data_IF_841452314830
#
_entry.id   IF_841452314830
#
_cell.length_a   1.000
_cell.length_b   1.000
_cell.length_c   1.000
_cell.angle_alpha   90.00
_cell.angle_beta   90.00
_cell.angle_gamma   90.00
#
_symmetry.space_group_name_H-M   'P 1'
#
loop_
_entity.id
_entity.type
_entity.pdbx_description
1 polymer ?
#
# COMPACT_ATOMS: atom_id res chain seq x y z
N UNK A 1 30.51 -16.01 -53.35
CA UNK A 1 29.36 -15.11 -52.85
C UNK A 1 29.39 -16.13 -51.08
N UNK A 2 30.02 -15.99 -50.56
CA UNK A 2 29.81 -16.07 -48.99
C UNK A 2 28.71 -15.00 -48.08
N UNK A 3 27.63 -15.55 -48.25
CA UNK A 3 26.68 -14.93 -47.19
C UNK A 3 27.26 -14.97 -45.78
N UNK A 4 26.75 -13.60 -45.47
CA UNK A 4 27.09 -13.25 -44.28
C UNK A 4 26.88 -13.89 -43.07
N UNK A 5 27.50 -13.83 -41.72
CA UNK A 5 27.06 -15.16 -40.40
C UNK A 5 25.51 -14.45 -40.00
N UNK A 6 24.84 -15.19 -39.59
CA UNK A 6 23.18 -14.54 -38.94
C UNK A 6 23.46 -13.21 -38.24
N UNK A 7 22.63 -11.82 -38.84
CA UNK A 7 22.78 -11.35 -38.13
C UNK A 7 21.69 -11.32 -37.16
N UNK A 8 21.86 -11.66 -35.69
CA UNK A 8 20.76 -12.04 -34.72
C UNK A 8 19.87 -11.10 -35.00
N UNK A 9 18.41 -11.91 -34.51
CA UNK A 9 17.35 -11.51 -34.95
C UNK A 9 17.30 -10.06 -34.21
N UNK A 10 17.16 -8.80 -34.33
CA UNK A 10 17.04 -7.84 -33.04
C UNK A 10 15.25 -8.23 -32.15
N UNK A 11 14.47 -8.59 -32.66
CA UNK A 11 14.04 -9.46 -31.54
C UNK A 11 14.14 -10.52 -30.56
N UNK A 12 15.29 -10.94 -30.87
CA UNK A 12 16.00 -12.21 -30.00
C UNK A 12 16.73 -11.24 -29.17
N UNK A 13 17.65 -10.78 -29.67
CA UNK A 13 18.34 -9.48 -29.26
C UNK A 13 18.12 -8.81 -27.83
N UNK A 14 16.68 -8.40 -27.83
CA UNK A 14 15.92 -7.27 -27.34
C UNK A 14 15.48 -8.29 -26.33
N UNK A 15 14.86 -9.60 -26.76
CA UNK A 15 14.52 -10.33 -25.38
C UNK A 15 15.28 -11.08 -24.13
N UNK A 16 16.83 -10.79 -24.62
CA UNK A 16 17.57 -10.78 -23.85
C UNK A 16 18.13 -9.72 -23.12
N UNK A 17 18.37 -8.69 -23.59
CA UNK A 17 18.20 -7.44 -22.77
C UNK A 17 17.15 -7.55 -21.47
N UNK A 18 15.95 -7.80 -22.28
CA UNK A 18 14.85 -8.20 -21.01
C UNK A 18 15.10 -8.78 -20.29
N UNK A 19 15.38 -10.24 -20.63
CA UNK A 19 15.52 -11.12 -19.63
C UNK A 19 16.75 -10.74 -18.40
N UNK A 20 17.55 -10.00 -19.06
CA UNK A 20 19.01 -9.82 -18.15
C UNK A 20 18.49 -8.51 -17.31
N UNK A 21 17.38 -8.09 -17.07
CA UNK A 21 17.43 -6.42 -16.30
C UNK A 21 17.90 -5.28 -17.29
N UNK A 22 18.18 -5.16 -18.33
CA UNK A 22 18.70 -4.37 -19.19
C UNK A 22 17.73 -4.10 -19.86
N UNK A 23 16.42 -3.07 -19.48
CA UNK A 23 14.91 -2.76 -19.52
C UNK A 23 15.40 -1.68 -20.75
N UNK A 24 16.49 -0.13 -20.56
CA UNK A 24 16.65 0.91 -21.63
C UNK A 24 16.99 -0.01 -23.27
N UNK A 25 17.67 -0.99 -22.98
CA UNK A 25 18.61 -1.56 -24.28
C UNK A 25 17.42 -2.64 -24.86
N UNK A 26 16.28 -2.65 -24.12
CA UNK A 26 15.67 -4.13 -24.74
C UNK A 26 14.35 -2.68 -25.25
N UNK A 27 13.98 -1.93 -24.39
CA UNK A 27 13.06 -0.71 -25.42
C UNK A 27 13.64 -0.07 -26.39
N UNK A 28 15.13 0.43 -26.51
CA UNK A 28 15.42 1.07 -27.44
C UNK A 28 15.13 0.11 -29.05
N UNK A 29 16.01 -0.99 -28.72
CA UNK A 29 15.22 -2.24 -30.38
C UNK A 29 13.98 -2.44 -30.17
N UNK A 30 12.61 -2.23 -28.96
CA UNK A 30 11.78 -2.75 -30.03
C UNK A 30 11.14 -1.22 -30.45
N UNK A 31 11.61 -0.13 -30.24
CA UNK A 31 11.22 0.99 -30.41
C UNK A 31 11.51 1.24 -31.67
N UNK A 32 12.72 0.47 -31.83
CA UNK A 32 13.21 0.68 -33.33
C UNK A 32 12.43 -0.63 -34.52
N UNK A 33 12.15 -1.76 -33.89
CA UNK A 33 11.36 -2.88 -34.44
C UNK A 33 9.62 -2.25 -34.18
N UNK A 34 9.45 -1.75 -33.66
CA UNK A 34 7.81 -0.71 -33.83
C UNK A 34 7.93 0.79 -34.85
N UNK A 35 8.53 0.95 -35.10
CA UNK A 35 9.02 1.85 -35.98
C UNK A 35 9.22 1.42 -37.57
N UNK A 36 9.77 0.59 -37.84
CA UNK A 36 10.05 0.04 -39.33
C UNK A 36 8.46 -0.82 -39.38
N UNK A 37 7.80 -1.52 -38.66
CA UNK A 37 6.56 -2.11 -38.32
C UNK A 37 5.91 -2.01 -37.31
N UNK A 38 5.12 -1.03 -37.21
CA UNK A 38 4.03 -0.58 -36.22
C UNK A 38 3.04 -1.58 -35.33
N UNK A 39 2.91 -2.29 -36.29
CA UNK A 39 1.64 -3.65 -36.14
C UNK A 39 2.40 -4.81 -36.23
N UNK A 40 3.54 -5.07 -35.92
CA UNK A 40 4.33 -6.15 -35.28
C UNK A 40 4.19 -6.91 -34.03
N UNK A 41 3.21 -7.81 -33.75
CA UNK A 41 2.11 -7.96 -32.35
C UNK A 41 3.17 -9.04 -31.48
N UNK A 42 4.18 -9.54 -31.31
CA UNK A 42 5.50 -10.19 -30.92
C UNK A 42 6.42 -8.95 -30.07
N UNK A 43 6.15 -7.36 -31.36
CA UNK A 43 7.13 -6.29 -30.54
C UNK A 43 6.39 -6.01 -29.51
N UNK A 44 4.88 -5.25 -30.11
CA UNK A 44 4.20 -4.78 -29.22
C UNK A 44 3.61 -5.45 -27.76
N UNK A 45 4.19 -6.88 -27.64
CA UNK A 45 3.61 -7.98 -26.70
C UNK A 45 4.76 -7.76 -25.90
N UNK A 46 6.11 -7.69 -26.10
CA UNK A 46 6.97 -7.67 -25.30
C UNK A 46 7.54 -6.16 -24.62
N UNK A 47 7.30 -5.49 -25.71
CA UNK A 47 7.04 -4.23 -25.39
C UNK A 47 6.28 -3.75 -24.06
N UNK A 48 5.13 -3.96 -24.34
CA UNK A 48 3.81 -3.79 -23.23
C UNK A 48 4.44 -4.78 -22.09
N UNK A 49 4.81 -6.09 -22.42
CA UNK A 49 5.37 -6.91 -21.03
C UNK A 49 6.48 -6.05 -20.43
N UNK A 50 7.17 -4.77 -20.97
CA UNK A 50 8.76 -4.31 -20.28
C UNK A 50 7.72 -2.76 -20.09
N UNK A 51 7.32 -1.93 -20.65
CA UNK A 51 6.26 -1.48 -19.61
C UNK A 51 5.57 -1.70 -18.46
N UNK A 52 5.33 -2.92 -18.31
CA UNK A 52 4.70 -3.45 -17.11
C UNK A 52 5.57 -3.59 -15.84
N UNK A 53 6.75 -4.42 -16.45
CA UNK A 53 8.20 -4.13 -15.65
C UNK A 53 8.45 -2.80 -14.95
N UNK A 54 8.38 -1.75 -16.05
CA UNK A 54 8.68 -0.51 -15.40
C UNK A 54 7.65 0.29 -14.54
N UNK A 55 6.50 -0.50 -14.28
CA UNK A 55 5.41 -0.07 -13.37
C UNK A 55 4.42 0.93 -14.33
N UNK A 56 4.45 0.78 -15.48
CA UNK A 56 4.07 2.26 -16.68
C UNK A 56 2.23 0.88 -17.09
N UNK A 57 1.36 0.52 -16.64
CA UNK A 57 0.50 -0.48 -16.80
C UNK A 57 -0.41 0.37 -18.01
N UNK A 58 -0.43 1.68 -17.88
CA UNK A 58 -1.31 2.20 -18.38
C UNK A 58 -0.63 2.38 -20.35
N UNK A 59 0.69 2.81 -20.33
CA UNK A 59 0.87 2.60 -21.79
C UNK A 59 1.06 0.53 -21.88
N UNK A 60 1.18 -0.08 -20.60
CA UNK A 60 1.30 -1.45 -21.35
C UNK A 60 -0.16 -2.14 -22.01
N UNK A 61 -1.21 -1.54 -21.37
CA UNK A 61 -2.71 -1.74 -21.74
C UNK A 61 -2.56 -1.40 -23.52
N UNK A 62 -2.29 0.06 -23.70
CA UNK A 62 -2.63 0.32 -25.37
C UNK A 62 -1.71 -0.52 -26.14
N UNK A 63 -0.30 -1.04 -25.67
CA UNK A 63 0.24 -1.86 -26.69
C UNK A 63 -0.60 -3.42 -26.84
N UNK A 64 -0.69 -3.45 -25.56
CA UNK A 64 -1.10 -5.49 -25.71
C UNK A 64 -2.62 -5.40 -25.95
N UNK A 65 -3.41 -3.96 -26.15
CA UNK A 65 -4.69 -4.18 -26.44
C UNK A 65 -4.69 -4.40 -28.00
N UNK A 66 -3.32 -3.63 -28.35
CA UNK A 66 -3.47 -3.44 -30.02
C UNK A 66 -2.78 -4.78 -30.54
N UNK A 67 -1.84 -5.06 -29.69
CA UNK A 67 -1.49 -7.05 -30.13
C UNK A 67 -3.07 -7.53 -29.97
N UNK A 68 -3.37 -7.72 -29.16
CA UNK A 68 -4.33 -8.65 -28.83
C UNK A 68 -5.66 -8.40 -30.01
N UNK A 69 -5.53 -7.52 -30.88
CA UNK A 69 -6.33 -6.86 -31.97
C UNK A 69 -5.42 -7.68 -33.11
N UNK A 70 -4.20 -7.80 -33.44
CA UNK A 70 -3.41 -8.18 -34.59
C UNK A 70 -3.56 -9.68 -34.64
N UNK A 71 -3.14 -10.39 -33.64
CA UNK A 71 -2.84 -11.44 -32.60
C UNK A 71 -3.83 -12.29 -32.04
N UNK A 72 -4.85 -12.19 -32.46
CA UNK A 72 -6.06 -12.70 -31.65
C UNK A 72 -6.11 -14.35 -31.19
N UNK A 73 -5.28 -14.74 -31.36
CA UNK A 73 -5.17 -15.91 -31.51
C UNK A 73 -3.53 -16.44 -30.33
N UNK A 74 -2.78 -15.64 -30.00
CA UNK A 74 -2.05 -16.21 -29.48
C UNK A 74 -2.06 -16.09 -27.67
N UNK A 75 -1.98 -17.09 -27.09
CA UNK A 75 -2.55 -16.90 -25.57
C UNK A 75 -1.46 -16.11 -24.47
N UNK A 76 -0.49 -15.85 -24.82
CA UNK A 76 0.57 -14.91 -24.21
C UNK A 76 -0.17 -13.30 -24.51
N UNK A 77 -0.39 -13.01 -25.51
CA UNK A 77 -0.70 -11.82 -25.39
C UNK A 77 -2.00 -11.29 -24.96
N UNK A 78 -2.90 -12.61 -24.71
CA UNK A 78 -4.30 -11.67 -23.51
C UNK A 78 -3.58 -12.41 -22.19
N UNK A 79 -2.90 -13.13 -21.94
CA UNK A 79 -2.39 -13.63 -20.62
C UNK A 79 -1.74 -11.96 -20.53
N UNK A 80 -0.92 -11.57 -21.14
CA UNK A 80 -0.53 -9.99 -20.78
C UNK A 80 -1.45 -8.78 -20.60
N UNK A 81 -2.12 -8.59 -21.63
CA UNK A 81 -3.00 -7.85 -21.45
C UNK A 81 -4.03 -7.89 -19.99
N UNK A 82 -4.50 -9.32 -19.67
CA UNK A 82 -4.88 -9.35 -17.99
C UNK A 82 -3.97 -8.85 -17.19
N UNK A 83 -2.54 -8.83 -17.42
CA UNK A 83 -1.46 -8.54 -16.53
C UNK A 83 -1.81 -6.94 -16.33
N UNK A 84 -1.72 -6.38 -17.38
CA UNK A 84 -1.97 -5.09 -17.38
C UNK A 84 -3.30 -4.22 -16.98
N UNK A 85 -4.33 -5.07 -17.05
CA UNK A 85 -5.50 -4.96 -16.68
C UNK A 85 -5.70 -5.17 -15.07
N UNK A 86 -5.14 -6.31 -14.75
CA UNK A 86 -4.61 -6.55 -13.44
C UNK A 86 -4.39 -5.15 -12.46
N UNK A 87 -2.90 -4.96 -12.95
CA UNK A 87 -2.03 -4.18 -12.32
C UNK A 87 -2.80 -2.45 -12.10
N UNK A 88 -4.19 -1.92 -13.33
CA UNK A 88 -4.79 -1.50 -13.47
C UNK A 88 -6.59 -1.36 -12.25
N UNK A 89 -6.48 -2.48 -11.65
CA UNK A 89 -7.41 -2.76 -10.91
C UNK A 89 -9.03 -3.21 -11.74
N UNK A 90 -8.52 -3.47 -13.22
CA UNK A 90 -9.28 -3.44 -13.78
C UNK A 90 -9.88 -5.13 -13.86
N UNK A 91 -10.40 -5.59 -12.69
CA UNK A 91 -10.80 -6.85 -12.23
C UNK A 91 -11.30 -7.88 -13.46
N UNK A 92 -12.61 -7.23 -13.91
CA UNK A 92 -13.44 -8.05 -14.62
C UNK A 92 -12.83 -8.51 -16.21
N UNK A 93 -12.21 -7.05 -16.62
CA UNK A 93 -11.56 -7.17 -18.42
C UNK A 93 -10.17 -7.97 -18.17
N UNK A 94 -9.89 -8.33 -16.84
CA UNK A 94 -8.70 -8.94 -16.54
C UNK A 94 -9.08 -10.06 -16.71
N UNK A 95 -9.97 -10.44 -15.67
CA UNK A 95 -10.30 -12.33 -16.21
C UNK A 95 -11.23 -12.54 -17.37
N UNK A 96 -11.49 -11.66 -17.74
CA UNK A 96 -11.94 -12.19 -19.52
C UNK A 96 -10.67 -12.29 -20.40
N UNK A 97 -9.84 -11.62 -19.94
CA UNK A 97 -8.64 -11.91 -21.14
C UNK A 97 -8.12 -12.93 -20.15
N UNK A 98 -7.80 -13.21 -19.05
CA UNK A 98 -6.99 -14.56 -18.83
C UNK A 98 -7.83 -16.41 -19.22
N UNK A 99 -9.45 -15.86 -19.22
CA UNK A 99 -9.93 -16.69 -19.62
C UNK A 99 -9.85 -17.20 -21.36
N UNK A 100 -9.68 -15.89 -21.76
CA UNK A 100 -9.42 -16.01 -23.64
C UNK A 100 -7.81 -16.45 -23.42
N UNK A 101 -7.27 -16.76 -23.29
CA UNK A 101 -5.32 -16.91 -22.70
C UNK A 101 -5.48 -18.28 -22.58
N UNK A 102 -7.00 -18.65 -21.20
CA UNK A 102 -6.98 -20.12 -21.16
C UNK A 102 -7.40 -20.98 -22.25
N UNK A 103 -8.86 -20.09 -23.32
CA UNK A 103 -9.40 -20.83 -24.16
C UNK A 103 -8.77 -21.03 -25.71
N UNK A 104 -7.53 -20.72 -25.57
CA UNK A 104 -6.80 -20.84 -26.52
C UNK A 104 -5.25 -22.00 -25.60
N UNK A 105 -4.94 -21.93 -25.18
CA UNK A 105 -4.00 -22.83 -24.44
C UNK A 105 -4.08 -22.63 -23.08
N UNK A 106 -4.13 -24.01 -22.32
CA UNK A 106 -3.92 -24.47 -20.75
C UNK A 106 -2.19 -23.53 -20.27
N UNK A 107 -3.08 -22.47 -19.18
CA UNK A 107 -1.31 -21.61 -18.43
C UNK A 107 -1.58 -21.88 -16.89
N UNK A 108 -0.51 -22.60 -16.49
CA UNK A 108 0.09 -22.43 -14.72
C UNK A 108 -0.42 -20.47 -14.35
N UNK A 109 0.20 -19.84 -15.60
CA UNK A 109 0.63 -18.71 -14.55
C UNK A 109 -1.34 -17.50 -14.98
N UNK A 110 -1.75 -18.36 -16.34
CA UNK A 110 -3.12 -17.58 -16.12
C UNK A 110 -3.93 -17.99 -15.25
N UNK A 111 -4.63 -19.25 -15.15
CA UNK A 111 -4.64 -20.18 -13.99
C UNK A 111 -4.83 -19.12 -12.44
N UNK A 112 -2.96 -18.83 -12.54
CA UNK A 112 -2.97 -18.36 -11.12
C UNK A 112 -3.13 -16.92 -10.18
N UNK A 113 -2.99 -16.06 -12.18
CA UNK A 113 -3.83 -14.63 -11.89
C UNK A 113 -5.26 -14.30 -11.88
N UNK A 114 -5.77 -15.77 -12.26
CA UNK A 114 -7.32 -15.94 -12.51
C UNK A 114 -7.78 -16.01 -10.50
N UNK A 115 -6.89 -17.04 -10.14
CA UNK A 115 -6.61 -17.42 -8.46
C UNK A 115 -6.47 -15.58 -7.93
N UNK A 116 -5.75 -14.70 -7.97
CA UNK A 116 -5.59 -13.65 -7.09
C UNK A 116 -6.89 -12.95 -7.29
N UNK A 117 -7.56 -12.63 -8.92
CA UNK A 117 -8.66 -12.35 -8.54
C UNK A 117 -9.83 -12.75 -8.07
N UNK A 118 -10.51 -14.27 -8.38
CA UNK A 118 -10.99 -15.07 -7.11
C UNK A 118 -10.93 -14.51 -5.99
N UNK A 119 -9.20 -14.39 -5.35
CA UNK A 119 -9.23 -13.88 -3.94
C UNK A 119 -9.42 -12.73 -3.58
N UNK A 120 -9.27 -11.68 -4.47
CA UNK A 120 -9.81 -10.36 -4.66
C UNK A 120 -11.09 -9.81 -4.08
N UNK A 121 -12.30 -10.89 -4.79
CA UNK A 121 -13.35 -11.30 -4.62
C UNK A 121 -13.96 -12.03 -3.19
N UNK A 122 -13.01 -12.64 -2.64
CA UNK A 122 -13.23 -13.53 -1.16
C UNK A 122 -13.78 -14.54 -1.85
N UNK A 123 -13.93 -15.08 -3.13
CA UNK A 123 -14.02 -16.09 -3.61
C UNK A 123 -13.40 -17.30 -3.28
N UNK A 124 -13.15 -17.78 -2.42
CA UNK A 124 -11.86 -18.35 -2.02
C UNK A 124 -11.88 -19.94 -2.74
N UNK A 125 -13.46 -20.92 -3.07
CA UNK A 125 -13.84 -21.68 -3.48
C UNK A 125 -12.94 -21.82 -4.90
N UNK A 126 -13.24 -21.02 -5.62
CA UNK A 126 -13.16 -20.79 -7.00
C UNK A 126 -11.59 -20.25 -6.67
N UNK A 127 -11.24 -19.66 -6.37
CA UNK A 127 -9.64 -19.68 -5.50
C UNK A 127 -9.04 -20.24 -5.63
N UNK A 128 -9.13 -21.29 -4.88
CA UNK A 128 -8.42 -22.45 -4.25
C UNK A 128 -8.58 -23.77 -5.47
N UNK A 129 -9.62 -23.76 -6.82
CA UNK A 129 -9.76 -24.81 -7.19
C UNK A 129 -8.88 -24.31 -8.88
N UNK A 130 -8.91 -22.90 -8.75
CA UNK A 130 -7.78 -22.30 -10.14
C UNK A 130 -6.51 -23.08 -9.41
N UNK A 131 -5.69 -22.73 -8.07
CA UNK A 131 -4.68 -22.64 -8.11
C UNK A 131 -4.46 -24.46 -8.15
N UNK A 132 -5.34 -25.40 -7.69
CA UNK A 132 -4.63 -26.46 -8.23
C UNK A 132 -4.57 -26.78 -9.06
N UNK A 133 -5.68 -26.25 -10.36
CA UNK A 133 -5.56 -26.72 -11.40
C UNK A 133 -4.06 -26.27 -11.93
N UNK A 134 -3.69 -24.98 -11.73
CA UNK A 134 -2.26 -24.28 -12.03
C UNK A 134 -1.17 -25.04 -11.35
N UNK A 135 -1.72 -25.85 -10.05
CA UNK A 135 -0.30 -26.70 -9.51
C UNK A 135 -0.18 -28.26 -10.58
N UNK A 136 -1.79 -28.40 -10.65
CA UNK A 136 -1.67 -30.07 -12.21
C UNK A 136 -0.54 -29.61 -13.33
N UNK A 137 -0.57 -28.55 -13.50
CA UNK A 137 0.16 -28.44 -14.92
C UNK A 137 2.09 -27.70 -14.58
N UNK A 138 2.20 -26.87 -13.23
CA UNK A 138 3.30 -26.56 -12.68
C UNK A 138 3.06 -26.55 -11.26
N UNK A 139 3.89 -28.22 -10.97
CA UNK A 139 3.59 -29.00 -9.47
C UNK A 139 4.66 -27.46 -8.65
N UNK A 140 5.71 -27.34 -8.79
CA UNK A 140 6.64 -26.46 -8.80
C UNK A 140 6.35 -24.98 -8.46
N UNK A 141 5.03 -24.45 -9.05
CA UNK A 141 4.82 -23.25 -9.16
C UNK A 141 4.35 -22.63 -7.12
N UNK A 142 6.07 -22.04 -7.01
CA UNK A 142 5.78 -21.26 -5.71
C UNK A 142 4.69 -20.11 -5.61
N UNK A 143 4.12 -19.77 -6.93
CA UNK A 143 2.87 -18.31 -6.75
C UNK A 143 1.62 -18.85 -6.61
N UNK A 144 1.41 -20.35 -7.34
CA UNK A 144 0.51 -20.86 -7.47
C UNK A 144 0.24 -21.29 -5.83
N UNK A 145 1.16 -22.07 -4.66
CA UNK A 145 0.94 -22.81 -3.53
C UNK A 145 0.82 -21.75 -2.48
N UNK A 146 1.25 -20.36 -3.41
CA UNK A 146 1.06 -19.20 -1.85
C UNK A 146 -0.50 -18.73 -2.18
N UNK A 147 -1.10 -18.43 -3.59
CA UNK A 147 -2.37 -18.37 -3.16
C UNK A 147 -3.54 -19.52 -2.94
N UNK A 148 -2.75 -20.65 -2.87
CA UNK A 148 -3.52 -21.50 -2.99
C UNK A 148 -3.69 -21.62 -0.82
N UNK A 149 -2.21 -21.27 -0.40
CA UNK A 149 -2.69 -21.37 1.12
C UNK A 149 -3.79 -19.71 1.70
N UNK A 150 -3.44 -19.18 0.80
CA UNK A 150 -4.05 -17.67 0.95
C UNK A 150 -6.15 -18.35 0.86
N UNK A 151 -6.56 -19.17 -0.30
CA UNK A 151 -7.06 -19.28 -0.76
C UNK A 151 -8.09 -20.23 0.59
N UNK A 152 -7.37 -21.36 1.24
CA UNK A 152 -7.60 -22.26 1.66
C UNK A 152 -7.78 -21.61 3.03
N UNK A 153 -6.77 -20.84 3.56
CA UNK A 153 -7.34 -20.06 5.19
C UNK A 153 -8.72 -18.99 4.34
N UNK A 154 -9.40 -18.69 3.60
CA UNK A 154 -10.54 -18.28 3.52
C UNK A 154 -11.69 -18.70 3.63
N UNK A 155 -11.49 -19.77 3.57
CA UNK A 155 -11.86 -21.53 3.73
C UNK A 155 -12.25 -22.11 5.24
N UNK A 156 -11.47 -21.05 6.26
CA UNK A 156 -11.27 -21.73 7.32
C UNK A 156 -10.66 -23.38 7.69
N UNK A 157 -9.47 -23.67 6.59
CA UNK A 157 -8.73 -24.89 6.46
C UNK A 157 -7.41 -24.40 6.81
N UNK A 158 -7.21 -24.36 7.91
CA UNK A 158 -5.88 -23.71 8.15
C UNK A 158 -4.51 -25.01 8.27
N UNK A 159 -5.09 -26.18 8.53
CA UNK A 159 -3.95 -26.75 8.43
C UNK A 159 -3.44 -27.14 6.98
N UNK A 160 -4.36 -27.53 6.15
CA UNK A 160 -3.86 -27.08 4.59
C UNK A 160 -3.02 -25.98 4.00
N UNK A 161 -3.68 -25.13 4.49
CA UNK A 161 -2.99 -23.81 4.77
C UNK A 161 -1.92 -23.40 4.68
N UNK A 162 -1.82 -24.04 5.89
CA UNK A 162 0.09 -24.06 6.41
C UNK A 162 0.81 -25.25 5.58
N UNK A 163 0.42 -26.28 5.40
CA UNK A 163 1.14 -27.10 4.42
C UNK A 163 1.30 -26.45 2.72
N UNK A 164 0.73 -25.57 2.47
CA UNK A 164 0.39 -25.11 1.29
C UNK A 164 1.77 -24.04 1.23
N UNK A 165 1.35 -23.20 2.13
CA UNK A 165 2.66 -22.08 2.69
C UNK A 165 3.92 -22.23 2.90
N UNK A 166 4.28 -23.74 3.30
CA UNK A 166 5.76 -24.15 3.29
C UNK A 166 6.05 -24.83 1.96
N UNK A 167 5.18 -25.07 1.02
CA UNK A 167 5.79 -25.62 -0.30
C UNK A 167 5.72 -24.34 -0.67
N UNK A 168 5.30 -23.16 -0.61
CA UNK A 168 5.47 -21.92 -1.51
C UNK A 168 6.63 -21.59 -0.88
N UNK A 169 6.73 -21.36 0.43
CA UNK A 169 8.77 -21.09 0.84
C UNK A 169 9.48 -21.99 0.52
N UNK A 170 9.45 -23.30 0.19
CA UNK A 170 10.60 -24.02 -0.14
C UNK A 170 10.44 -23.20 -1.64
N UNK A 171 9.89 -23.05 -2.52
CA UNK A 171 10.16 -22.95 -4.11
C UNK A 171 10.25 -21.24 -4.60
N UNK A 172 10.33 -20.43 -3.45
CA UNK A 172 10.12 -19.18 -3.48
C UNK A 172 11.26 -18.88 -3.42
N UNK A 173 12.39 -17.50 -3.76
CA UNK A 173 13.23 -17.24 -3.03
C UNK A 173 12.33 -16.42 -1.79
N UNK A 174 13.41 -16.52 -1.00
CA UNK A 174 13.04 -15.93 0.56
C UNK A 174 12.84 -14.65 0.55
N UNK A 175 11.46 -14.14 0.05
CA UNK A 175 11.22 -12.46 0.62
C UNK A 175 10.09 -12.09 1.26
N UNK A 176 10.61 -11.44 2.16
CA UNK A 176 9.94 -11.40 3.33
C UNK A 176 7.98 -10.85 3.03
N UNK A 177 8.01 -9.85 1.99
CA UNK A 177 6.41 -10.22 1.78
C UNK A 177 5.84 -10.96 1.16
N UNK A 178 6.30 -12.08 1.16
CA UNK A 178 4.93 -13.32 1.10
C UNK A 178 4.76 -13.71 2.43
N UNK A 179 5.50 -14.06 3.52
CA UNK A 179 5.60 -14.28 4.96
C UNK A 179 4.78 -13.29 5.54
N UNK A 180 4.95 -12.05 5.54
CA UNK A 180 4.40 -10.81 5.45
C UNK A 180 2.66 -11.29 5.36
N UNK A 181 2.26 -11.66 4.21
CA UNK A 181 1.02 -11.75 3.71
C UNK A 181 -0.28 -12.54 4.15
N UNK A 182 1.30 -13.72 4.39
CA UNK A 182 0.43 -15.25 5.02
C UNK A 182 0.32 -14.97 6.40
N UNK A 183 1.40 -14.45 7.20
CA UNK A 183 1.09 -14.13 8.87
C UNK A 183 0.17 -12.98 9.10
N UNK A 184 -0.09 -11.94 8.11
CA UNK A 184 -1.52 -11.17 8.42
C UNK A 184 -2.51 -12.04 7.79
N UNK A 185 -2.68 -12.95 6.80
CA UNK A 185 -3.85 -13.56 6.44
C UNK A 185 -4.36 -14.72 7.40
N UNK A 186 -3.38 -15.40 8.29
CA UNK A 186 -3.47 -15.95 9.51
C UNK A 186 -4.29 -15.11 10.20
N UNK A 187 -3.93 -14.29 10.86
CA UNK A 187 -4.39 -13.08 11.92
C UNK A 187 -5.89 -12.65 11.43
N UNK A 188 -6.07 -12.24 10.27
CA UNK A 188 -7.09 -11.87 9.33
C UNK A 188 -8.69 -13.29 9.32
N UNK A 189 -8.06 -14.23 9.29
CA UNK A 189 -8.82 -15.68 9.44
C UNK A 189 -9.16 -15.72 10.98
N UNK A 190 -8.61 -15.27 12.01
CA UNK A 190 -8.67 -15.17 13.37
C UNK A 190 -7.91 -16.42 13.98
N UNK A 191 -6.95 -16.91 13.38
CA UNK A 191 -5.83 -17.90 13.51
C UNK A 191 -4.83 -17.51 14.61
N UNK A 192 -5.19 -16.80 15.68
CA UNK A 192 -4.43 -16.17 16.16
C UNK A 192 -2.95 -16.72 16.66
N UNK A 193 -3.32 -17.83 17.21
CA UNK A 193 -2.39 -18.76 18.46
C UNK A 193 -1.21 -19.26 17.20
N UNK A 194 -1.93 -19.82 15.54
CA UNK A 194 -0.83 -20.12 14.27
C UNK A 194 -0.12 -18.85 13.88
N UNK A 195 -0.86 -17.55 13.53
CA UNK A 195 0.23 -16.26 13.43
C UNK A 195 1.17 -16.12 14.43
N UNK A 196 0.55 -15.99 15.75
CA UNK A 196 1.83 -15.94 16.78
C UNK A 196 3.19 -17.15 16.96
N UNK A 197 2.96 -18.48 16.46
CA UNK A 197 3.62 -19.49 16.19
C UNK A 197 4.43 -19.35 14.56
N UNK A 198 4.01 -18.92 14.03
CA UNK A 198 4.44 -18.36 12.42
C UNK A 198 5.53 -17.23 13.24
N UNK A 199 5.38 -15.65 13.31
CA UNK A 199 5.90 -14.76 14.09
C UNK A 199 6.53 -15.55 14.77
N UNK A 200 6.82 -16.07 15.92
CA UNK A 200 7.85 -16.57 16.54
C UNK A 200 9.28 -17.64 16.01
N UNK A 201 8.35 -18.52 15.14
CA UNK A 201 9.82 -19.14 14.60
C UNK A 201 10.23 -17.88 13.15
N UNK A 202 9.41 -17.24 12.46
CA UNK A 202 10.11 -16.40 11.52
C UNK A 202 11.50 -15.36 12.48
N UNK A 203 10.71 -14.52 13.37
CA UNK A 203 11.54 -13.89 14.64
C UNK A 203 12.97 -14.50 14.86
N UNK A 204 12.75 -15.98 14.90
CA UNK A 204 13.97 -17.24 15.67
C UNK A 204 15.17 -16.96 14.65
N UNK A 205 14.34 -17.11 13.24
CA UNK A 205 15.29 -16.76 11.47
C UNK A 205 16.10 -15.04 11.63
N UNK A 206 15.18 -14.36 11.76
CA UNK A 206 15.66 -12.74 12.05
C UNK A 206 15.17 -11.85 13.25
N UNK A 207 16.11 -12.37 14.20
CA UNK A 207 16.04 -12.04 15.39
C UNK A 207 16.40 -10.07 15.26
N UNK A 208 15.77 -9.36 15.97
CA UNK A 208 15.36 -8.01 15.76
C UNK A 208 14.90 -7.49 14.80
N UNK A 209 13.67 -8.04 13.77
CA UNK A 209 13.08 -7.64 12.59
C UNK A 209 12.09 -7.23 13.64
N UNK A 210 11.69 -5.25 13.13
CA UNK A 210 10.93 -5.01 13.89
C UNK A 210 9.41 -5.36 13.21
N UNK A 211 9.69 -5.47 11.90
CA UNK A 211 8.34 -5.90 11.23
C UNK A 211 7.57 -7.37 11.76
N UNK A 212 8.11 -8.43 12.37
CA UNK A 212 7.77 -9.25 12.96
C UNK A 212 7.54 -9.14 14.66
N UNK A 213 8.50 -8.26 15.26
CA UNK A 213 8.39 -8.06 16.64
C UNK A 213 6.50 -7.47 17.09
N UNK A 214 6.18 -6.10 15.81
CA UNK A 214 5.20 -5.70 15.72
C UNK A 214 3.53 -6.42 15.50
N UNK A 215 3.44 -7.09 14.53
CA UNK A 215 2.66 -8.43 14.34
C UNK A 215 2.77 -9.63 15.31
N UNK A 216 3.24 -10.19 15.80
CA UNK A 216 3.86 -10.94 16.57
C UNK A 216 3.01 -10.37 18.10
N UNK A 217 3.10 -8.73 18.18
CA UNK A 217 2.67 -8.40 19.32
C UNK A 217 0.68 -8.33 18.84
N UNK A 218 0.55 -7.68 18.11
CA UNK A 218 -0.39 -8.19 17.26
C UNK A 218 -1.41 -9.63 17.66
N UNK A 219 -0.74 -10.59 17.30
CA UNK A 219 -1.18 -11.87 16.99
C UNK A 219 -1.07 -12.21 18.54
N UNK A 220 -0.40 -11.74 19.32
CA UNK A 220 -0.71 -12.17 21.30
C UNK A 220 -1.89 -11.17 21.73
N UNK A 221 -2.55 -10.01 21.08
CA UNK A 221 -3.34 -9.68 21.82
C UNK A 221 -2.48 -8.47 22.44
N UNK A 222 -1.50 -8.53 22.88
CA UNK A 222 -0.81 -7.16 23.54
C UNK A 222 -0.72 -5.66 22.43
N UNK A 223 -0.81 -4.90 23.51
CA UNK A 223 -1.06 -3.57 22.92
C UNK A 223 0.00 -2.63 23.23
N UNK A 224 1.06 -2.49 22.32
CA UNK A 224 2.22 -1.47 22.55
C UNK A 224 1.65 -0.13 22.60
N UNK A 225 2.18 0.83 23.70
CA UNK A 225 1.76 2.13 23.18
C UNK A 225 2.08 2.62 22.07
N UNK A 226 2.60 2.56 21.00
CA UNK A 226 2.90 2.86 19.80
C UNK A 226 3.70 2.11 18.97
N UNK A 227 3.42 1.90 17.71
CA UNK A 227 4.57 1.45 16.90
C UNK A 227 5.90 1.59 17.28
N UNK A 228 6.40 0.63 17.00
CA UNK A 228 8.17 1.73 16.96
C UNK A 228 9.05 2.28 15.90
N UNK A 229 9.63 3.05 15.78
CA UNK A 229 9.93 4.04 14.62
C UNK A 229 10.75 3.04 13.63
N UNK A 230 11.71 2.23 14.10
CA UNK A 230 12.22 1.07 13.17
C UNK A 230 10.91 0.40 12.69
N UNK A 231 9.99 0.13 13.18
CA UNK A 231 8.76 -0.52 12.12
C UNK A 231 7.82 -0.34 11.03
N UNK A 232 7.81 1.25 11.75
CA UNK A 232 7.38 2.27 10.48
C UNK A 232 8.60 2.94 9.31
N UNK A 233 9.54 2.91 9.79
CA UNK A 233 10.00 3.57 9.20
C UNK A 233 10.41 2.11 7.98
N UNK A 234 10.57 0.94 8.46
CA UNK A 234 10.65 -0.11 7.37
C UNK A 234 9.33 -0.24 6.24
N UNK A 235 8.70 -0.46 7.02
CA UNK A 235 7.32 -0.42 6.33
C UNK A 235 6.90 0.92 5.19
N UNK A 236 7.13 2.08 5.53
CA UNK A 236 7.11 2.80 4.76
C UNK A 236 8.57 3.08 3.52
N UNK A 237 9.59 2.74 4.19
CA UNK A 237 10.72 2.93 3.16
C UNK A 237 10.31 1.79 1.66
N UNK A 238 9.95 0.60 2.37
CA UNK A 238 9.37 -0.24 0.96
C UNK A 238 8.38 -0.22 0.12
N UNK A 239 7.33 0.56 0.84
CA UNK A 239 6.33 1.01 0.29
C UNK A 239 6.37 2.39 -0.54
N UNK A 240 7.52 3.11 -0.17
CA UNK A 240 7.63 4.74 -0.88
C UNK A 240 6.77 4.73 -2.19
N UNK A 241 8.15 3.47 -3.11
CA UNK A 241 7.69 3.79 -4.64
C UNK A 241 6.38 3.33 -5.09
N UNK A 242 5.41 2.72 -4.64
CA UNK A 242 4.31 2.68 -5.18
C UNK A 242 3.38 2.95 -4.35
N UNK A 243 3.51 3.73 -3.30
CA UNK A 243 2.50 4.51 -2.04
C UNK A 243 1.40 5.13 -2.79
N UNK A 244 1.55 6.00 -3.82
CA UNK A 244 0.62 6.75 -4.51
C UNK A 244 -0.36 5.89 -4.89
N UNK A 245 0.54 5.22 -5.53
CA UNK A 245 -0.77 4.13 -6.88
C UNK A 245 -1.59 3.22 -6.13
N UNK A 246 -0.83 3.05 -4.87
CA UNK A 246 -1.71 1.84 -4.33
C UNK A 246 -2.97 2.51 -3.19
N UNK A 247 -2.42 3.80 -3.19
CA UNK A 247 -3.78 4.52 -2.25
C UNK A 247 -4.88 4.82 -3.11
N UNK A 248 -4.27 5.43 -4.36
CA UNK A 248 -5.56 5.42 -5.38
C UNK A 248 -6.57 3.84 -5.92
N UNK A 249 -5.83 3.06 -5.15
CA UNK A 249 -6.91 1.56 -5.79
C UNK A 249 -7.21 1.45 -4.22
N UNK A 250 -6.69 2.31 -3.28
CA UNK A 250 -8.10 2.04 -1.83
C UNK A 250 -9.26 3.21 -1.73
N UNK A 251 -9.37 3.82 -2.49
CA UNK A 251 -10.25 4.75 -3.09
C UNK A 251 -9.72 5.86 -1.65
N UNK A 252 -8.71 6.47 -1.40
CA UNK A 252 -8.06 7.18 -0.43
C UNK A 252 -8.46 8.32 -0.12
N UNK A 253 -8.86 8.90 0.89
CA UNK A 253 -9.79 10.27 0.88
C UNK A 253 -9.21 10.83 2.05
N UNK A 254 -8.31 10.17 2.79
CA UNK A 254 -8.23 11.16 4.20
C UNK A 254 -7.78 12.73 4.10
N UNK A 255 -6.80 13.61 2.70
CA UNK A 255 -6.50 14.56 2.46
C UNK A 255 -7.83 14.94 2.38
N UNK A 256 -8.65 14.81 1.34
CA UNK A 256 -10.07 15.81 1.23
C UNK A 256 -10.75 15.15 2.62
N UNK A 257 -10.84 14.98 3.36
CA UNK A 257 -11.40 15.28 4.08
C UNK A 257 -11.04 15.83 4.82
N UNK A 258 -10.25 16.00 5.41
CA UNK A 258 -8.82 16.68 5.75
C UNK A 258 -9.28 17.80 5.37
N UNK A 259 -8.71 18.89 4.41
CA UNK A 259 -9.10 19.58 3.61
C UNK A 259 -10.61 20.21 3.86
N UNK A 260 -11.33 19.36 3.51
CA UNK A 260 -13.48 19.57 4.29
C UNK A 260 -13.48 20.37 5.38
N UNK A 261 -12.75 19.31 6.10
CA UNK A 261 -12.62 20.23 7.64
C UNK A 261 -12.09 21.44 8.06
N UNK A 262 -11.14 21.57 7.15
CA UNK A 262 -10.73 22.51 7.32
C UNK A 262 -11.26 23.90 6.90
N UNK A 263 -11.73 23.53 6.16
CA UNK A 263 -12.56 24.63 4.84
C UNK A 263 -14.00 25.11 6.05
N UNK A 264 -14.41 24.12 6.59
CA UNK A 264 -15.91 24.32 8.01
C UNK A 264 -15.30 25.32 8.95
N UNK A 265 -13.75 24.64 9.84
CA UNK A 265 -13.43 24.78 10.67
C UNK A 265 -13.07 26.63 10.44
N UNK A 266 -11.90 26.95 9.44
CA UNK A 266 -11.08 28.04 9.39
C UNK A 266 -11.70 29.36 8.27
N UNK A 267 -11.22 29.94 9.00
CA UNK A 267 -11.75 31.60 7.81
C UNK A 267 -10.97 31.17 6.51
N UNK A 268 -12.14 31.66 5.07
CA UNK A 268 -11.58 31.30 3.81
C UNK A 268 -9.71 31.56 3.81
N UNK A 269 -9.02 30.37 2.89
CA UNK A 269 -7.56 30.37 3.13
C UNK A 269 -7.09 32.26 2.43
N UNK A 270 -5.86 32.47 3.21
CA UNK A 270 -5.36 33.52 2.99
C UNK A 270 -3.94 33.69 3.24
N UNK A 271 -3.15 32.10 2.82
CA UNK A 271 -1.54 32.34 2.90
C UNK A 271 -0.95 32.98 4.75
N UNK A 272 -1.66 32.41 5.76
CA UNK A 272 -1.23 33.22 7.10
C UNK A 272 -0.88 32.51 8.24
N UNK A 273 -1.00 31.87 8.22
CA UNK A 273 -0.84 29.82 8.98
C UNK A 273 0.80 29.74 8.63
N UNK A 274 1.18 29.32 10.28
CA UNK A 274 2.04 28.45 10.64
C UNK A 274 1.53 27.50 10.34
N UNK A 275 2.18 26.55 9.32
CA UNK A 275 1.27 25.03 9.23
C UNK A 275 2.25 23.68 9.22
N UNK A 276 1.73 22.57 10.37
CA UNK A 276 3.03 21.71 10.08
C UNK A 276 2.19 20.13 9.61
N UNK A 277 2.43 19.59 9.13
CA UNK A 277 2.33 18.21 8.23
C UNK A 277 2.63 17.26 8.87
N UNK A 278 2.02 16.28 9.67
CA UNK A 278 2.79 15.66 11.03
C UNK A 278 2.46 14.07 9.86
N UNK A 279 3.23 13.43 9.63
CA UNK A 279 3.64 12.36 9.02
C UNK A 279 3.14 12.75 7.29
N UNK A 280 3.75 13.18 7.14
CA UNK A 280 3.19 14.22 5.50
C UNK A 280 2.96 12.84 4.97
N UNK A 281 3.91 11.81 5.08
CA UNK A 281 4.03 10.95 3.57
C UNK A 281 5.06 11.12 2.31
N UNK A 282 4.35 11.31 1.43
CA UNK A 282 4.66 11.50 0.05
C UNK A 282 4.24 13.00 0.17
N UNK A 283 3.78 13.84 0.68
CA UNK A 283 3.27 15.12 0.75
C UNK A 283 1.93 14.88 -0.27
N UNK A 284 0.67 14.28 0.47
CA UNK A 284 -0.43 14.17 -0.88
C UNK A 284 -1.34 15.68 -0.41
N UNK A 285 -1.34 15.50 0.97
CA UNK A 285 -2.05 16.94 1.89
C UNK A 285 -1.37 18.30 1.64
N UNK A 286 -0.11 18.34 1.24
CA UNK A 286 0.20 19.41 1.00
C UNK A 286 0.17 20.24 -0.33
N UNK A 287 -0.69 20.19 -1.07
CA UNK A 287 -1.24 20.89 -2.38
C UNK A 287 -2.28 21.80 -1.42
N UNK A 288 -3.12 20.75 -0.62
CA UNK A 288 -4.71 20.96 -0.26
C UNK A 288 -4.63 21.71 1.26
N UNK A 289 -3.09 22.11 1.98
CA UNK A 289 -2.86 22.52 3.24
C UNK A 289 -2.35 24.13 2.71
N UNK A 290 -1.41 24.34 1.36
CA UNK A 290 -0.47 25.14 1.05
C UNK A 290 -1.67 26.60 1.24
N UNK A 291 -2.91 26.79 0.00
CA UNK A 291 -3.40 27.89 0.43
C UNK A 291 -3.98 28.52 1.65
N UNK A 292 -3.34 27.91 2.93
CA UNK A 292 -3.97 28.52 4.07
C UNK A 292 -2.17 29.07 4.29
N UNK A 293 -1.27 28.01 4.47
CA UNK A 293 0.08 28.09 4.74
C UNK A 293 0.96 29.29 4.38
N UNK A 294 1.31 30.41 5.14
CA UNK A 294 1.70 31.19 5.42
C UNK A 294 3.34 30.48 4.77
N UNK A 295 3.67 29.15 6.19
CA UNK A 295 5.13 28.34 6.08
C UNK A 295 4.35 27.31 6.42
N UNK A 296 4.35 26.01 5.34
CA UNK A 296 4.07 24.81 5.25
C UNK A 296 5.52 23.71 5.64
N UNK A 297 5.46 23.38 6.71
CA UNK A 297 6.31 22.38 6.91
C UNK A 297 5.79 20.92 7.37
N UNK A 298 6.65 19.79 6.53
CA UNK A 298 6.39 18.58 6.62
C UNK A 298 7.47 17.76 7.65
N UNK A 299 6.76 16.49 8.33
CA UNK A 299 8.21 15.82 8.67
C UNK A 299 7.26 14.31 9.04
N UNK A 300 8.26 13.01 8.66
CA UNK A 300 8.04 12.16 8.55
C UNK A 300 9.27 10.99 9.18
N UNK A 301 8.79 9.92 9.24
CA UNK A 301 10.09 9.26 9.57
C UNK A 301 10.73 8.18 8.38
N UNK A 302 10.28 8.19 7.05
CA UNK A 302 10.48 7.35 6.24
C UNK A 302 11.40 8.58 5.24
N UNK A 303 12.59 7.90 5.16
CA UNK A 303 13.49 9.06 4.19
C UNK A 303 12.79 8.96 3.10
N UNK A 304 12.56 7.59 2.34
CA UNK A 304 12.21 7.76 1.17
C UNK A 304 10.78 8.19 0.87
N UNK A 305 10.24 8.46 1.72
CA UNK A 305 8.42 9.16 1.43
C UNK A 305 9.29 10.78 1.43
N UNK A 306 9.87 11.32 2.14
CA UNK A 306 9.92 12.67 1.97
C UNK A 306 11.14 12.82 0.71
N UNK A 307 11.61 12.11 0.37
CA UNK A 307 11.88 12.40 -1.05
C UNK A 307 11.29 11.84 -2.13
N UNK A 308 10.01 11.65 -1.80
CA UNK A 308 8.54 11.49 -2.95
C UNK A 308 8.10 13.20 -2.57
N UNK A 309 8.16 13.76 -1.54
CA UNK A 309 7.04 14.75 -1.13
C UNK A 309 8.07 15.90 -1.71
N UNK A 310 9.48 15.53 -1.83
CA UNK A 310 10.10 17.08 -2.12
C UNK A 310 10.20 17.67 -3.60
N UNK A 311 9.58 16.79 -4.64
CA UNK A 311 9.38 16.88 -5.81
C UNK A 311 8.29 18.14 -5.84
N UNK A 312 7.41 17.56 -5.12
CA UNK A 312 6.07 18.53 -5.33
C UNK A 312 6.06 20.06 -4.93
N UNK A 313 6.90 20.36 -4.37
CA UNK A 313 7.90 21.91 -4.22
C UNK A 313 6.42 22.67 -3.72
N UNK A 314 5.65 21.73 -2.35
CA UNK A 314 4.37 22.11 -1.82
C UNK A 314 5.17 23.09 0.35
N UNK A 315 6.20 22.07 0.01
CA UNK A 315 6.79 22.16 1.48
C UNK A 315 7.88 23.29 1.23
N UNK A 316 8.00 24.02 2.40
CA UNK A 316 9.25 25.21 2.58
C UNK A 316 10.15 24.24 3.25
N UNK A 317 9.91 23.21 4.28
CA UNK A 317 10.98 22.58 5.04
C UNK A 317 10.19 21.15 5.11
N UNK A 318 11.15 20.27 5.26
CA UNK A 318 10.87 18.78 4.91
C UNK A 318 11.77 18.07 6.23
N UNK A 319 11.30 16.96 7.41
CA UNK A 319 11.73 17.05 8.13
C UNK A 319 12.15 15.06 8.75
N UNK A 320 12.94 14.74 8.77
CA UNK A 320 12.92 13.41 9.13
C UNK A 320 13.16 13.15 10.41
N UNK A 321 11.65 13.04 11.58
CA UNK A 321 11.98 13.43 12.58
C UNK A 321 11.06 12.49 13.04
N UNK A 322 10.74 11.85 13.70
CA UNK A 322 9.33 11.42 14.78
C UNK A 322 9.01 12.46 15.64
N UNK A 323 7.50 12.42 15.42
CA UNK A 323 6.12 13.23 15.69
C UNK A 323 6.55 14.15 16.58
N UNK A 324 6.21 13.01 18.05
CA UNK A 324 6.43 14.08 19.33
C UNK A 324 7.60 14.77 19.65
N UNK A 325 9.10 14.06 18.90
CA UNK A 325 9.82 15.01 18.97
C UNK A 325 10.22 16.25 18.28
N UNK A 326 9.86 16.11 17.03
CA UNK A 326 9.64 17.22 16.16
C UNK A 326 8.77 17.93 17.17
N UNK A 327 7.61 17.90 17.51
CA UNK A 327 6.55 18.97 17.80
C UNK A 327 7.40 19.61 19.22
N UNK A 328 7.77 18.45 19.87
CA UNK A 328 8.78 18.99 21.62
C UNK A 328 9.35 20.08 21.27
N UNK A 329 10.29 20.41 19.77
CA UNK A 329 11.44 21.10 19.66
C UNK A 329 10.92 22.27 19.21
N UNK A 330 9.30 22.72 19.45
CA UNK A 330 8.76 23.94 18.69
C UNK A 330 7.75 24.46 19.52
N UNK A 331 7.66 24.80 20.53
CA UNK A 331 6.74 25.32 21.58
C UNK A 331 5.97 26.55 20.43
N UNK A 332 4.73 26.68 20.82
CA UNK A 332 3.88 27.62 20.30
C UNK A 332 4.53 27.98 19.05
N UNK A 333 4.83 27.57 17.72
CA UNK A 333 5.44 27.29 16.35
C UNK A 333 4.18 27.61 15.65
N UNK A 334 2.90 27.00 15.56
CA UNK A 334 2.26 26.28 14.31
C UNK A 334 0.77 27.05 15.06
N UNK A 335 0.10 27.49 13.87
CA UNK A 335 -1.35 28.19 14.15
C UNK A 335 -2.33 26.62 13.84
N UNK A 336 -1.61 25.92 12.72
CA UNK A 336 -2.28 24.69 12.80
C UNK A 336 -1.45 23.29 11.97
N UNK A 337 -1.67 22.10 13.47
CA UNK A 337 -1.18 20.80 12.43
C UNK A 337 -2.38 19.87 12.28
N UNK A 338 -1.61 19.26 11.38
CA UNK A 338 -2.39 18.27 10.56
C UNK A 338 -1.98 16.58 10.67
N UNK A 339 -2.33 15.80 10.47
CA UNK A 339 -2.01 14.34 11.12
C UNK A 339 -3.26 13.68 9.87
N UNK A 340 -2.72 13.16 8.85
CA UNK A 340 -3.85 12.32 8.39
C UNK A 340 -2.94 10.60 7.74
N UNK A 341 -3.89 9.92 8.97
CA UNK A 341 -3.30 8.81 8.64
C UNK A 341 -1.99 8.01 9.27
N UNK A 342 -1.71 8.72 10.43
CA UNK A 342 -0.56 8.83 10.54
C UNK A 342 -0.36 8.32 12.03
N UNK A 343 -1.67 8.78 13.32
CA UNK A 343 -1.98 8.21 14.19
C UNK A 343 -2.62 7.23 14.66
N UNK A 344 -2.44 6.62 13.64
CA UNK A 344 -3.19 5.21 13.54
C UNK A 344 -1.56 4.31 13.63
N UNK A 345 -0.59 4.94 14.02
CA UNK A 345 0.66 3.90 14.69
C UNK A 345 0.97 4.50 15.89
N UNK A 346 0.15 4.99 16.46
CA UNK A 346 -0.20 5.44 18.34
C UNK A 346 -1.44 4.73 18.70
N UNK A 347 -0.97 3.75 19.52
CA UNK A 347 -2.27 3.24 20.75
C UNK A 347 -2.58 4.42 21.52
N UNK A 348 -1.11 5.04 22.56
CA UNK A 348 -1.42 5.62 23.88
C UNK A 348 -1.27 7.36 22.80
N UNK A 349 -2.21 8.20 23.06
CA UNK A 349 -2.64 9.33 22.71
C UNK A 349 -2.43 10.73 22.98
N UNK A 350 -2.35 10.38 24.42
CA UNK A 350 -1.73 11.48 25.40
C UNK A 350 -0.36 12.34 25.48
N UNK A 351 0.64 11.80 24.99
CA UNK A 351 2.09 11.80 24.46
C UNK A 351 1.96 13.19 23.07
N UNK A 352 1.36 12.70 22.48
CA UNK A 352 0.93 13.21 20.81
C UNK A 352 0.42 14.55 21.09
N UNK A 353 -1.28 14.31 21.86
CA UNK A 353 -1.51 15.60 22.01
C UNK A 353 -1.50 16.59 23.01
N UNK A 354 -0.14 16.32 24.09
CA UNK A 354 0.27 16.91 24.72
C UNK A 354 1.64 17.95 24.64
N UNK A 355 2.12 17.06 23.53
CA UNK A 355 3.69 17.61 22.21
C UNK A 355 2.34 18.50 21.18
N UNK A 356 0.77 18.01 20.65
CA UNK A 356 0.35 19.25 19.63
C UNK A 356 0.13 20.50 20.47
N UNK A 357 -0.63 20.38 22.15
CA UNK A 357 -0.99 21.39 22.34
C UNK A 357 0.47 22.32 22.81
N UNK A 358 1.35 21.84 23.26
CA UNK A 358 2.44 22.90 23.30
C UNK A 358 2.77 23.45 22.01
N UNK A 359 3.01 22.33 21.11
CA UNK A 359 3.37 23.31 19.93
C UNK A 359 2.77 24.15 18.89
N UNK A 360 1.36 24.35 19.16
CA UNK A 360 0.23 25.12 19.11
C UNK A 360 0.57 26.55 19.53
N UNK A 361 0.04 27.51 18.86
CA UNK A 361 -0.11 28.93 19.40
C UNK A 361 -1.42 29.30 20.07
N UNK A 362 -1.66 29.81 20.96
CA UNK A 362 -3.46 30.20 21.61
C UNK A 362 -4.06 30.34 20.30
N UNK A 363 -5.06 29.14 20.33
CA UNK A 363 -6.09 29.44 19.58
C UNK A 363 -5.79 28.90 18.16
N UNK A 364 -5.09 28.30 18.07
CA UNK A 364 -4.13 27.17 17.16
C UNK A 364 -5.30 26.05 17.05
N UNK A 365 -5.52 25.54 15.58
CA UNK A 365 -5.91 24.34 15.40
C UNK A 365 -4.93 22.57 15.52
N UNK A 366 -5.49 21.39 15.78
CA UNK A 366 -5.33 20.09 15.21
C UNK A 366 -6.12 19.47 14.74
N UNK A 367 -6.18 19.19 13.26
CA UNK A 367 -6.47 18.43 12.52
C UNK A 367 -6.22 16.80 12.00
N UNK A 368 -6.89 16.00 12.58
CA UNK A 368 -5.96 14.46 12.75
C UNK A 368 -7.39 13.08 12.17
N UNK A 369 -6.92 12.37 11.74
CA UNK A 369 -7.61 11.18 11.27
C UNK A 369 -7.35 9.80 11.64
N UNK A 370 -8.08 8.83 12.47
CA UNK A 370 -8.25 7.87 12.92
C UNK A 370 -8.69 6.81 12.49
N UNK A 371 -8.66 5.10 12.96
CA UNK A 371 -9.37 4.37 12.87
C UNK A 371 -9.94 3.93 14.03
N UNK A 372 -11.66 4.04 13.33
CA UNK A 372 -12.54 3.52 14.23
C UNK A 372 -12.60 2.32 15.16
N UNK A 373 -12.30 2.27 16.85
CA UNK A 373 -12.77 0.98 17.40
C UNK A 373 -14.33 1.16 17.91
N UNK A 374 -15.25 -0.01 17.25
CA UNK A 374 -16.24 -0.10 17.77
C UNK A 374 -16.78 -0.75 19.30
N UNK A 375 -15.30 -1.06 20.01
CA UNK A 375 -15.43 -1.52 21.35
C UNK A 375 -15.52 -0.55 22.26
N UNK A 376 -16.72 -0.64 23.11
CA UNK A 376 -16.99 0.86 24.33
C UNK A 376 -15.63 -0.18 25.66
N UNK A 377 -15.18 -1.01 25.27
CA UNK A 377 -14.40 -1.93 26.23
C UNK A 377 -13.38 -1.81 26.54
N UNK A 378 -12.16 -0.81 25.41
CA UNK A 378 -11.07 0.18 25.82
C UNK A 378 -11.46 1.00 24.94
N UNK A 379 -10.14 1.87 25.30
CA UNK A 379 -10.00 2.97 24.37
C UNK A 379 -9.12 3.15 23.05
N UNK A 380 -8.07 2.11 22.75
CA UNK A 380 -7.74 1.71 21.67
C UNK A 380 -6.99 0.49 21.70
N UNK A 381 -6.79 -0.32 20.72
CA UNK A 381 -6.35 -1.32 20.22
C UNK A 381 -5.51 -1.65 19.08
N UNK A 382 -4.25 -2.99 19.25
CA UNK A 382 -3.77 -2.96 18.06
C UNK A 382 -4.24 -3.73 17.11
N UNK A 383 -4.30 -3.69 16.46
CA UNK A 383 -5.66 -4.79 14.99
C UNK A 383 -4.84 -5.64 14.35
N UNK A 384 -5.25 -6.49 13.61
CA UNK A 384 -4.20 -7.19 12.71
C UNK A 384 -3.55 -6.81 11.50
N UNK A 385 -4.40 -5.69 10.88
CA UNK A 385 -3.72 -5.01 10.36
C UNK A 385 -2.19 -4.21 10.56
N UNK A 386 -1.65 -4.04 12.10
CA UNK A 386 -0.77 -3.21 12.66
C UNK A 386 -0.71 -2.45 13.09
N UNK A 387 -2.40 -1.54 12.55
CA UNK A 387 -2.70 0.05 12.76
C UNK A 387 -3.31 -0.51 14.42
N UNK A 388 -3.76 1.02 15.14
CA UNK A 388 -4.16 0.74 16.41
C UNK A 388 -5.46 1.68 15.85
N UNK A 389 -6.68 0.90 16.13
CA UNK A 389 -8.14 1.69 16.07
C UNK A 389 -8.42 1.98 17.11
N UNK A 390 -9.24 3.37 17.48
CA UNK A 390 -9.23 4.48 18.57
C UNK A 390 -10.89 4.54 18.88
N UNK A 391 -11.16 4.09 20.12
CA UNK A 391 -12.76 4.90 20.89
C UNK A 391 -12.67 6.30 20.86
N UNK A 392 -14.21 7.14 19.89
CA UNK A 392 -14.33 8.35 19.69
C UNK A 392 -13.74 9.08 21.64
N UNK A 393 -14.84 8.27 22.38
CA UNK A 393 -14.77 8.42 23.66
C UNK A 393 -13.48 8.82 24.65
N UNK A 394 -11.93 7.35 24.23
CA UNK A 394 -10.89 7.95 24.42
C UNK A 394 -10.13 8.68 24.10
N UNK A 395 -10.33 8.74 22.78
CA UNK A 395 -9.71 9.86 22.25
C UNK A 395 -10.06 11.70 22.62
N UNK A 396 -11.44 11.46 22.84
CA UNK A 396 -11.90 12.95 23.63
C UNK A 396 -10.76 13.46 24.95
N UNK A 397 -11.30 11.93 25.47
CA UNK A 397 -10.62 12.17 26.74
C UNK A 397 -9.08 12.64 27.22
N UNK A 398 -8.60 12.06 26.12
CA UNK A 398 -6.78 12.05 25.57
C UNK A 398 -7.11 13.70 25.51
N UNK A 399 -7.45 14.19 24.67
CA UNK A 399 -7.67 15.93 23.93
C UNK A 399 -7.82 16.41 25.04
N UNK A 400 -8.90 16.18 25.52
CA UNK A 400 -9.29 17.27 27.01
C UNK A 400 -8.50 17.31 28.28
N UNK A 401 -7.59 16.11 28.51
CA UNK A 401 -6.54 15.88 29.75
C UNK A 401 -5.06 17.03 29.20
N UNK A 402 -5.19 17.07 27.72
CA UNK A 402 -3.70 17.67 27.04
C UNK A 402 -4.39 19.09 27.07
N UNK A 403 -5.67 19.77 27.39
CA UNK A 403 -5.77 21.32 27.03
C UNK A 403 -6.36 21.73 26.36
N UNK A 404 -6.79 20.44 25.64
CA UNK A 404 -8.11 20.91 24.00
C UNK A 404 -9.39 21.46 24.89
N UNK A 405 -9.78 23.10 24.26
CA UNK A 405 -10.72 23.27 25.08
C UNK A 405 -11.89 22.74 24.24
N UNK A 406 -11.77 22.75 22.85
CA UNK A 406 -12.88 22.52 21.53
C UNK A 406 -12.62 20.84 20.89
N UNK A 407 -13.00 19.99 21.01
CA UNK A 407 -13.02 18.89 20.57
C UNK A 407 -14.24 18.31 19.47
N UNK A 408 -14.44 18.44 17.97
CA UNK A 408 -15.25 17.63 17.34
C UNK A 408 -14.76 16.57 16.72
N UNK A 409 -15.50 15.73 16.85
CA UNK A 409 -15.54 14.22 16.50
C UNK A 409 -16.50 14.07 15.16
N UNK A 410 -16.25 13.39 14.07
CA UNK A 410 -17.05 12.78 13.03
C UNK A 410 -16.62 11.40 12.58
N UNK A 411 -17.41 10.36 12.11
CA UNK A 411 -17.52 9.21 11.76
C UNK A 411 -17.11 9.51 10.11
N UNK A 412 -15.81 9.16 9.48
CA UNK A 412 -15.76 9.24 8.26
C UNK A 412 -15.10 7.41 7.48
N UNK A 413 -14.86 7.44 5.84
CA UNK A 413 -14.67 6.60 5.76
C UNK A 413 -13.32 6.64 4.77
N UNK A 414 -12.16 6.69 5.17
CA UNK A 414 -11.17 7.50 4.58
C UNK A 414 -10.09 6.73 3.76
N UNK A 415 -10.27 5.67 3.59
CA UNK A 415 -10.06 4.67 2.67
C UNK A 415 -11.25 3.05 2.70
N UNK A 416 -11.16 2.19 1.14
CA UNK A 416 -11.68 0.66 1.47
C UNK A 416 -10.32 -0.09 1.70
N UNK A 417 -10.78 -1.25 1.83
CA UNK A 417 -9.67 -2.32 2.48
C UNK A 417 -10.42 -3.58 1.36
N UNK A 418 -9.87 -4.13 0.16
CA UNK A 418 -10.86 -5.50 -0.54
C UNK A 418 -12.34 -5.29 -0.04
N UNK A 419 -12.45 -3.69 -1.10
CA UNK A 419 -13.93 -3.82 -0.96
C UNK A 419 -14.42 -3.51 0.09
N UNK A 420 -14.13 -3.27 1.26
CA UNK A 420 -14.98 -2.72 2.47
C UNK A 420 -14.38 -1.17 2.82
N UNK A 421 -15.40 -0.47 3.28
CA UNK A 421 -14.98 0.84 4.02
C UNK A 421 -14.30 0.69 5.47
N UNK A 422 -13.06 1.07 5.36
CA UNK A 422 -12.51 1.32 7.00
C UNK A 422 -13.29 2.71 7.17
N UNK A 423 -14.02 1.94 8.60
CA UNK A 423 -14.62 2.97 9.38
C UNK A 423 -13.53 4.28 10.41
N UNK A 424 -13.38 5.19 10.64
CA UNK A 424 -12.45 6.17 10.75
C UNK A 424 -13.20 7.33 11.67
N UNK A 425 -12.24 8.28 12.21
CA UNK A 425 -12.55 9.50 12.98
C UNK A 425 -12.18 10.31 12.22
N UNK A 426 -12.53 11.68 12.00
CA UNK A 426 -11.85 12.84 11.74
C UNK A 426 -12.13 13.41 13.15
N UNK A 427 -11.28 14.36 13.75
CA UNK A 427 -11.34 14.78 15.14
C UNK A 427 -10.50 16.44 14.88
N UNK A 428 -11.27 17.42 15.30
CA UNK A 428 -10.73 18.92 15.28
C UNK A 428 -10.31 19.14 16.42
N UNK A 429 -9.35 19.93 17.25
CA UNK A 429 -9.49 20.15 18.60
C UNK A 429 -8.47 21.54 18.71
N UNK A 430 -8.68 22.39 19.31
CA UNK A 430 -8.21 23.67 19.35
C UNK A 430 -7.88 23.91 20.79
N UNK A 431 -6.28 24.74 20.65
CA UNK A 431 -5.60 24.90 21.63
C UNK A 431 -6.99 26.47 22.29
N UNK A 432 -6.42 26.43 23.69
CA UNK A 432 -7.87 28.01 24.10
C UNK A 432 -6.57 29.48 23.81
N UNK A 433 -7.73 30.32 23.57
CA UNK A 433 -7.11 31.41 23.04
C UNK A 433 -7.09 32.56 24.38
N UNK A 434 -7.33 31.53 25.35
CA UNK A 434 -6.88 32.55 26.75
C UNK A 434 -5.45 32.43 27.03
N UNK A 435 -4.76 33.47 27.09
CA UNK A 435 -3.57 33.82 27.62
C UNK A 435 -3.34 33.09 29.18
#
# INVERSE_FOLDING_TARGET
>A
MTTPPDAADPLQTAIAHHRRGELDAAEAIYAELLRHAPRRPDALNFMGMLQLQRGEPARALELLKTASTIAPRQPAVWNNLGNALLALDRLPEAEKAFRRSLALAESAEALTNIARIQRRRRDWARSGAACRRALALAPKSGEAWHYLSLALLGQQRADEAFEAAVQAELLLPARSRRRETYGRALSAAGEHERAAAFYRDWLAQEPGNPYVQHHLAAALGQTPERASDAYVEQVFDQFAASFDAHLATLQYRAPELVADALRAALPPPASQLAVADLGCGTGLCGPLLRPWARSLVGCDLSSAMLERAAPRRVYDELHKAELVQFLAGRPAAFDLLVSADTLIYFGELAPVFAAAHAALRPGGALVFTLEALDDAAADWRLTESGRYAHASGGQARAQAAAGFAEAAISAITPRHESGRAVPGWLATARRDGSR
#
